data_IF_043315090522
#
_entry.id   IF_043315090522
#
_cell.length_a   1.000
_cell.length_b   1.000
_cell.length_c   1.000
_cell.angle_alpha   90.00
_cell.angle_beta   90.00
_cell.angle_gamma   90.00
#
_symmetry.space_group_name_H-M   'P 1'
#
loop_
_entity.id
_entity.type
_entity.pdbx_description
1 polymer ?
#
# COMPACT_ATOMS: atom_id res chain seq x y z
N UNK A 1 -1.82 -20.64 16.52
CA UNK A 1 -1.86 -20.52 15.22
C UNK A 1 -3.27 -20.35 14.82
N UNK A 2 -3.30 -19.88 13.40
CA UNK A 2 -4.28 -19.67 12.68
C UNK A 2 -4.90 -21.30 11.96
N UNK A 3 -4.07 -22.29 12.42
CA UNK A 3 -4.06 -23.66 11.67
C UNK A 3 -4.94 -24.69 12.68
N UNK A 4 -5.04 -23.94 13.81
CA UNK A 4 -6.06 -24.45 14.77
C UNK A 4 -7.20 -24.35 15.08
N UNK A 5 -7.82 -23.05 14.10
CA UNK A 5 -9.20 -22.71 13.77
C UNK A 5 -9.07 -22.86 12.37
N UNK A 6 -8.14 -23.09 11.17
CA UNK A 6 -8.31 -23.21 9.98
C UNK A 6 -8.29 -24.19 9.12
N UNK A 7 -7.75 -25.33 10.36
CA UNK A 7 -7.57 -27.05 9.52
C UNK A 7 -9.27 -27.66 9.03
N UNK A 8 -8.99 -27.77 7.80
CA UNK A 8 -10.40 -28.73 7.65
C UNK A 8 -9.56 -29.69 6.84
N UNK A 9 -9.64 -31.31 7.77
CA UNK A 9 -9.69 -32.51 7.03
C UNK A 9 -8.04 -33.02 6.93
N UNK A 10 -6.90 -32.70 8.40
CA UNK A 10 -6.01 -33.34 8.89
C UNK A 10 -5.00 -32.80 7.81
N UNK A 11 -4.85 -31.87 6.77
CA UNK A 11 -3.77 -31.32 5.94
C UNK A 11 -3.05 -30.84 6.55
N UNK A 12 -1.63 -30.62 6.30
CA UNK A 12 -0.74 -29.85 7.32
C UNK A 12 -0.74 -28.41 6.42
N UNK A 13 -1.85 -27.75 7.51
CA UNK A 13 -1.86 -26.16 7.36
C UNK A 13 -0.71 -25.63 7.38
N UNK A 14 -0.23 -24.64 6.10
CA UNK A 14 0.98 -23.66 6.29
C UNK A 14 1.07 -22.89 8.22
N UNK A 15 1.80 -22.99 8.38
CA UNK A 15 1.56 -22.29 9.84
C UNK A 15 1.42 -20.84 9.92
N UNK A 16 0.42 -20.03 9.43
CA UNK A 16 0.21 -18.62 9.15
C UNK A 16 -0.31 -18.71 10.74
N UNK A 17 0.42 -17.30 11.19
CA UNK A 17 0.05 -16.60 12.68
C UNK A 17 -0.92 -15.79 12.10
N UNK A 18 -1.89 -14.76 13.08
CA UNK A 18 -2.22 -13.82 12.97
C UNK A 18 -1.54 -12.87 12.80
N UNK A 19 -0.09 -12.56 12.80
CA UNK A 19 0.30 -11.38 12.07
C UNK A 19 0.61 -11.66 10.60
N UNK A 20 1.09 -12.57 10.21
CA UNK A 20 1.55 -12.86 8.71
C UNK A 20 0.35 -13.05 8.23
N UNK A 21 -1.18 -13.00 8.42
CA UNK A 21 -2.74 -12.45 7.47
C UNK A 21 -2.85 -10.92 8.38
N UNK A 22 -2.51 -10.48 9.23
CA UNK A 22 -2.27 -8.88 9.23
C UNK A 22 -1.36 -8.26 8.41
N UNK A 23 -0.08 -8.71 8.07
CA UNK A 23 1.32 -8.32 7.71
C UNK A 23 0.63 -8.10 5.79
N UNK A 24 0.33 -9.28 5.44
CA UNK A 24 -0.20 -9.37 4.13
C UNK A 24 -1.40 -8.76 3.99
N UNK A 25 -2.17 -8.71 4.82
CA UNK A 25 -3.33 -7.58 4.51
C UNK A 25 -3.29 -6.10 4.28
N UNK A 26 -2.02 -5.76 5.07
CA UNK A 26 -1.95 -4.14 5.03
C UNK A 26 -0.77 -3.74 4.07
N UNK A 27 -0.49 -5.09 3.61
CA UNK A 27 0.77 -4.85 2.48
C UNK A 27 -0.17 -4.88 0.97
N UNK A 28 -1.40 -5.23 0.97
CA UNK A 28 -1.92 -5.69 -0.62
C UNK A 28 -3.05 -4.28 -0.51
N UNK A 29 -3.31 -3.87 1.13
CA UNK A 29 -4.69 -2.59 1.22
C UNK A 29 -3.64 -1.31 0.64
N UNK A 30 -2.12 -1.25 0.64
CA UNK A 30 -1.22 -0.11 0.54
C UNK A 30 -0.99 0.02 -1.23
N UNK A 31 -0.63 -1.67 -1.46
CA UNK A 31 -0.46 -1.87 -3.27
C UNK A 31 -1.59 -1.28 -4.00
N UNK A 32 -3.11 -1.55 -3.43
CA UNK A 32 -4.32 -0.54 -4.09
C UNK A 32 -4.05 0.85 -4.14
N UNK A 33 -3.24 1.37 -3.52
CA UNK A 33 -3.29 2.89 -3.05
C UNK A 33 -3.93 3.63 -1.53
N UNK A 34 -4.12 2.81 -1.01
CA UNK A 34 -4.70 3.08 0.43
C UNK A 34 -3.28 4.16 0.99
N UNK A 35 -4.09 4.99 1.22
CA UNK A 35 -3.53 6.33 2.31
C UNK A 35 -3.53 5.19 3.76
N UNK A 36 -1.97 6.57 4.51
CA UNK A 36 -2.05 6.08 5.91
C UNK A 36 -3.13 6.01 6.81
N UNK A 37 -3.97 6.78 6.54
CA UNK A 37 -5.27 6.88 7.88
C UNK A 37 -5.90 5.45 7.33
N UNK A 38 -6.22 4.89 6.45
CA UNK A 38 -6.75 3.98 6.04
C UNK A 38 -6.05 2.87 6.47
N UNK A 39 -4.78 2.90 6.58
CA UNK A 39 -4.33 1.71 7.17
C UNK A 39 -4.09 1.84 8.64
N UNK A 40 -4.11 2.86 9.16
CA UNK A 40 -4.19 3.25 10.57
C UNK A 40 -5.91 2.79 11.16
N UNK A 41 -6.77 3.46 10.58
CA UNK A 41 -7.97 2.22 10.80
C UNK A 41 -8.01 0.77 10.84
N UNK A 42 -7.68 0.22 10.01
CA UNK A 42 -7.62 -1.24 9.73
C UNK A 42 -6.97 -1.62 10.38
N UNK A 43 -5.79 -1.33 10.70
CA UNK A 43 -4.80 -2.17 11.68
C UNK A 43 -4.70 -1.62 13.21
N UNK A 44 -5.86 -0.68 13.42
CA UNK A 44 -5.73 -0.05 14.79
C UNK A 44 -4.79 0.27 15.31
N UNK A 45 -3.37 1.02 14.68
CA UNK A 45 -2.31 1.73 15.30
C UNK A 45 -2.70 2.91 15.21
N UNK A 46 -2.38 2.98 16.94
CA UNK A 46 -2.80 4.67 17.33
C UNK A 46 -1.21 5.46 17.01
N UNK A 47 0.04 5.02 16.46
CA UNK A 47 0.84 6.01 16.11
C UNK A 47 1.53 5.01 14.31
N UNK A 48 1.47 6.14 14.00
CA UNK A 48 1.60 6.16 12.37
C UNK A 48 3.06 5.49 12.11
N UNK A 49 4.25 5.55 13.20
CA UNK A 49 5.13 4.67 12.83
C UNK A 49 5.09 3.49 12.93
N UNK A 50 4.31 3.43 13.52
CA UNK A 50 4.15 1.36 13.76
C UNK A 50 3.29 0.68 12.30
N UNK A 51 2.42 1.81 11.22
CA UNK A 51 2.01 1.47 10.13
C UNK A 51 2.83 1.75 9.21
N UNK A 52 3.85 2.73 8.80
CA UNK A 52 4.80 3.17 7.76
C UNK A 52 5.46 2.20 7.46
N UNK A 53 5.68 1.04 8.14
CA UNK A 53 6.32 -0.81 7.46
C UNK A 53 5.86 -0.98 6.43
N UNK A 54 3.88 -1.02 6.62
CA UNK A 54 3.19 -1.63 5.49
C UNK A 54 2.76 -0.85 4.34
N UNK A 55 3.75 1.14 3.95
CA UNK A 55 3.32 2.03 3.21
C UNK A 55 4.23 1.28 1.96
N UNK A 56 3.88 1.06 0.96
CA UNK A 56 4.32 0.83 -0.34
C UNK A 56 3.63 1.19 -1.14
N UNK A 57 4.15 2.57 -2.24
CA UNK A 57 3.52 3.26 -2.97
C UNK A 57 4.56 2.17 -4.39
N UNK A 58 3.64 1.86 -5.42
CA UNK A 58 4.28 0.86 -6.15
C UNK A 58 5.45 2.28 -6.95
N UNK A 59 6.24 2.09 -7.66
CA UNK A 59 6.76 3.24 -9.13
C UNK A 59 6.04 3.89 -9.10
N UNK A 60 4.78 2.86 -10.27
CA UNK A 60 4.05 3.26 -11.12
C UNK A 60 3.09 4.28 -10.28
N UNK A 61 2.80 4.75 -9.19
CA UNK A 61 1.91 5.05 -8.42
C UNK A 61 2.46 6.62 -8.36
N UNK A 62 3.84 6.45 -8.26
CA UNK A 62 4.36 7.46 -7.55
C UNK A 62 5.00 8.23 -8.85
N UNK A 63 5.36 7.46 -10.17
CA UNK A 63 5.12 8.43 -11.48
C UNK A 63 3.81 9.05 -11.94
N UNK A 64 3.02 8.40 -11.70
CA UNK A 64 1.94 9.03 -11.64
C UNK A 64 1.15 10.26 -10.92
N UNK A 65 1.09 10.05 -9.54
CA UNK A 65 1.14 11.46 -9.12
C UNK A 65 2.31 12.25 -9.44
N UNK A 66 3.70 12.23 -9.74
CA UNK A 66 4.99 13.29 -9.95
C UNK A 66 3.93 14.04 -11.31
N UNK A 67 4.06 12.90 -12.40
CA UNK A 67 2.83 13.58 -13.19
C UNK A 67 1.98 14.36 -13.25
N UNK A 68 0.80 14.06 -12.28
CA UNK A 68 0.14 15.04 -12.14
C UNK A 68 0.50 16.17 -11.43
N UNK A 69 1.47 15.89 -10.51
CA UNK A 69 2.04 17.51 -9.76
C UNK A 69 2.97 18.21 -10.64
N UNK A 70 3.15 17.68 -12.05
CA UNK A 70 4.63 18.34 -12.40
C UNK A 70 3.77 19.66 -12.46
N UNK A 71 5.08 20.79 -12.50
CA UNK A 71 4.01 22.29 -13.12
C UNK A 71 3.79 21.56 -14.87
N UNK A 72 2.65 21.78 -15.61
CA UNK A 72 2.47 22.33 -17.00
C UNK A 72 3.08 22.83 -17.16
N UNK A 73 4.08 21.89 -18.65
CA UNK A 73 4.91 22.69 -19.56
C UNK A 73 4.26 23.75 -20.23
N UNK A 74 4.41 25.09 -19.55
CA UNK A 74 3.96 25.99 -20.44
C UNK A 74 5.05 27.20 -20.94
N UNK A 75 6.26 26.57 -20.94
CA UNK A 75 7.37 27.40 -21.58
C UNK A 75 7.93 26.69 -23.00
N UNK A 76 6.95 26.10 -23.65
CA UNK A 76 7.18 25.91 -25.22
C UNK A 76 5.96 26.30 -25.83
N UNK A 77 5.75 27.46 -26.01
CA UNK A 77 4.94 28.39 -26.82
C UNK A 77 4.72 29.25 -27.10
N UNK A 78 5.77 30.34 -27.15
CA UNK A 78 6.51 31.73 -27.63
C UNK A 78 7.35 32.09 -27.65
N UNK A 79 8.67 31.33 -29.23
CA UNK A 79 9.42 32.36 -29.54
C UNK A 79 9.62 31.66 -31.15
N UNK A 80 9.14 31.81 -32.28
CA UNK A 80 9.45 31.33 -33.86
C UNK A 80 7.88 30.80 -34.00
N UNK A 81 7.06 32.26 -34.52
CA UNK A 81 6.78 32.56 -36.14
C UNK A 81 6.57 33.51 -35.80
N UNK A 82 7.03 34.57 -37.37
CA UNK A 82 6.62 35.86 -37.72
C UNK A 82 8.24 36.83 -37.92
#
# INVERSE_FOLDING_TARGET
>A
MLDAHTAVGGAPVTGWDLHEYRHSGLTHLSEAGAGLPMLMAKSRHKQPENVRRYFHLSAEAIAEVTSLLAPGDRRRGGLGQG
#
